data_IF_147731538875
#
_entry.id   IF_147731538875
#
_cell.length_a   1.000
_cell.length_b   1.000
_cell.length_c   1.000
_cell.angle_alpha   90.00
_cell.angle_beta   90.00
_cell.angle_gamma   90.00
#
_symmetry.space_group_name_H-M   'P 1'
#
loop_
_entity.id
_entity.type
_entity.pdbx_description
1 polymer ?
#
# COMPACT_ATOMS: atom_id res chain seq x y z
N UNK A 1 -4.02 12.11 -27.62
CA UNK A 1 -3.82 10.59 -26.92
C UNK A 1 -2.58 10.74 -25.83
N UNK A 2 -2.70 10.00 -24.75
CA UNK A 2 -2.91 10.25 -23.66
C UNK A 2 -1.08 10.06 -23.58
N UNK A 3 -0.51 10.79 -22.61
CA UNK A 3 0.88 10.98 -22.60
C UNK A 3 1.69 9.68 -22.38
N UNK A 4 2.80 9.84 -23.32
CA UNK A 4 3.42 8.15 -23.24
C UNK A 4 3.93 8.59 -21.68
N UNK A 5 4.38 9.12 -21.38
CA UNK A 5 5.26 9.52 -20.12
C UNK A 5 4.63 9.28 -19.07
N UNK A 6 3.41 9.43 -19.03
CA UNK A 6 1.96 9.70 -17.95
C UNK A 6 1.52 7.80 -17.70
N UNK A 7 1.97 7.29 -18.89
CA UNK A 7 1.46 5.82 -19.14
C UNK A 7 2.55 4.86 -18.19
N UNK A 8 3.72 5.16 -18.30
CA UNK A 8 5.28 4.77 -17.48
C UNK A 8 4.85 4.84 -16.06
N UNK A 9 5.03 6.08 -15.85
CA UNK A 9 4.72 6.47 -14.14
C UNK A 9 3.73 5.91 -13.83
N UNK A 10 2.44 5.77 -14.27
CA UNK A 10 1.32 5.06 -13.65
C UNK A 10 1.55 3.38 -13.81
N UNK A 11 2.66 3.17 -14.65
CA UNK A 11 2.88 1.53 -14.46
C UNK A 11 3.81 0.93 -13.44
N UNK A 12 4.70 1.84 -13.10
CA UNK A 12 5.54 2.02 -12.16
C UNK A 12 5.10 2.39 -10.77
N UNK A 13 4.20 3.42 -10.57
CA UNK A 13 3.46 3.55 -9.24
C UNK A 13 2.67 2.61 -8.93
N UNK A 14 1.95 1.51 -10.19
CA UNK A 14 0.92 0.38 -9.83
C UNK A 14 1.79 -0.57 -9.34
N UNK A 15 3.11 -0.96 -10.04
CA UNK A 15 3.65 -1.69 -9.40
C UNK A 15 4.88 -1.87 -7.96
N UNK A 16 5.15 -0.55 -7.42
CA UNK A 16 5.32 -0.01 -6.10
C UNK A 16 4.50 -0.53 -5.40
N UNK A 17 3.12 0.32 -5.92
CA UNK A 17 1.77 -0.04 -4.94
C UNK A 17 1.79 -2.09 -4.67
N UNK A 18 1.94 -2.68 -5.61
CA UNK A 18 1.26 -4.06 -5.80
C UNK A 18 2.73 -4.65 -4.61
N UNK A 19 3.73 -3.92 -4.77
CA UNK A 19 4.72 -4.94 -4.26
C UNK A 19 4.43 -3.94 -2.26
N UNK A 20 4.25 -2.44 -2.13
CA UNK A 20 4.08 -2.20 -1.05
C UNK A 20 2.58 -3.22 -0.14
N UNK A 21 1.67 -3.53 -0.85
CA UNK A 21 0.61 -4.11 -0.13
C UNK A 21 1.24 -5.68 -0.11
N UNK A 22 1.94 -6.40 -1.24
CA UNK A 22 2.33 -7.68 -0.91
C UNK A 22 3.59 -7.24 0.43
N UNK A 23 4.37 -6.59 0.67
CA UNK A 23 4.96 -6.86 1.43
C UNK A 23 3.88 -6.33 3.04
N UNK A 24 3.69 -5.54 3.06
CA UNK A 24 2.43 -5.27 4.40
C UNK A 24 1.58 -6.68 4.43
N UNK A 25 1.07 -7.28 3.12
CA UNK A 25 -0.07 -8.65 3.52
C UNK A 25 1.36 -9.59 4.48
N UNK A 26 2.53 -9.86 3.89
CA UNK A 26 3.79 -10.53 4.64
C UNK A 26 3.78 -9.97 6.07
N UNK A 27 3.56 -8.69 6.43
CA UNK A 27 3.85 -8.38 7.66
C UNK A 27 2.74 -8.32 8.66
N UNK A 28 1.27 -8.55 8.01
CA UNK A 28 0.14 -8.68 8.60
C UNK A 28 -0.94 -9.55 7.76
N UNK A 29 -0.86 -10.56 7.92
CA UNK A 29 -1.74 -11.50 7.00
C UNK A 29 -2.69 -11.69 7.77
N UNK A 30 -3.76 -11.74 6.30
CA UNK A 30 -5.16 -11.11 6.50
C UNK A 30 -6.06 -13.00 7.90
N UNK A 31 -6.66 -12.36 9.07
CA UNK A 31 -7.33 -13.29 9.44
C UNK A 31 -7.53 -14.49 9.40
N UNK A 32 -7.52 -15.51 8.81
CA UNK A 32 -8.06 -16.58 8.15
C UNK A 32 -9.32 -17.01 8.80
N UNK A 33 -9.72 -16.80 9.93
CA UNK A 33 -10.77 -16.94 10.92
C UNK A 33 -11.74 -15.88 10.65
N UNK A 34 -13.18 -16.74 10.11
CA UNK A 34 -13.97 -16.00 10.19
C UNK A 34 -14.93 -14.89 10.70
N UNK A 35 -14.38 -15.30 12.04
CA UNK A 35 -15.12 -14.80 13.11
C UNK A 35 -14.04 -13.93 14.16
N UNK A 36 -12.58 -13.89 13.58
CA UNK A 36 -11.50 -12.86 14.40
C UNK A 36 -11.79 -11.54 13.66
N UNK A 37 -11.64 -10.75 14.76
CA UNK A 37 -11.46 -9.09 15.15
C UNK A 37 -10.41 -8.83 13.59
N UNK A 38 -10.64 -8.02 12.71
CA UNK A 38 -10.15 -7.23 11.58
C UNK A 38 -8.36 -7.36 12.09
N UNK A 39 -8.28 -7.72 10.89
CA UNK A 39 -6.43 -7.53 10.67
C UNK A 39 -5.32 -7.36 11.89
N UNK A 40 -4.88 -8.39 12.87
CA UNK A 40 -4.82 -7.92 13.94
C UNK A 40 -3.45 -8.35 13.82
N UNK A 41 -3.43 -6.59 14.35
CA UNK A 41 -1.58 -6.14 14.11
C UNK A 41 -1.08 -6.54 15.62
N UNK A 42 0.07 -7.01 16.11
CA UNK A 42 0.81 -8.08 17.19
C UNK A 42 0.04 -7.37 18.12
N UNK A 43 -0.58 -7.73 19.42
CA UNK A 43 -0.59 -6.87 20.88
C UNK A 43 0.52 -6.02 21.21
N UNK A 44 1.08 -7.30 20.80
CA UNK A 44 2.97 -6.94 21.88
C UNK A 44 3.78 -6.66 20.51
N UNK A 45 3.41 -5.88 19.42
CA UNK A 45 4.64 -5.14 18.28
C UNK A 45 5.09 -3.99 18.71
N UNK A 46 6.58 -4.07 18.84
CA UNK A 46 7.55 -2.91 19.20
C UNK A 46 7.30 -2.46 18.20
N UNK A 47 7.64 -0.87 18.99
CA UNK A 47 7.29 0.88 18.42
C UNK A 47 7.95 0.52 17.06
N UNK A 48 8.99 -0.03 16.95
CA UNK A 48 9.97 0.16 15.37
C UNK A 48 8.51 -0.35 14.77
N UNK A 49 8.02 -1.98 15.02
CA UNK A 49 7.40 -2.56 13.71
C UNK A 49 5.51 -1.52 13.81
N UNK A 50 5.50 -0.18 14.63
CA UNK A 50 4.34 0.39 14.47
C UNK A 50 4.67 1.40 13.52
N UNK A 51 5.90 1.86 13.56
CA UNK A 51 6.40 3.19 13.10
C UNK A 51 6.59 2.47 11.06
N UNK A 52 7.03 1.77 11.74
CA UNK A 52 7.48 0.55 10.26
C UNK A 52 6.04 0.55 9.07
N UNK A 53 5.13 -0.06 9.69
CA UNK A 53 3.42 -0.32 9.27
C UNK A 53 3.08 1.44 9.13
N UNK A 54 3.27 2.54 10.30
CA UNK A 54 2.79 3.97 9.54
C UNK A 54 3.46 4.49 8.23
N UNK A 55 4.88 4.17 8.52
CA UNK A 55 5.42 4.79 6.99
C UNK A 55 4.73 3.55 6.09
N UNK A 56 4.68 2.38 5.83
CA UNK A 56 4.16 1.82 4.76
C UNK A 56 2.63 2.09 4.46
N UNK A 57 2.01 2.33 5.35
CA UNK A 57 0.72 3.02 5.02
C UNK A 57 0.30 4.20 4.44
N UNK A 58 1.21 4.72 5.11
CA UNK A 58 1.51 6.32 4.38
C UNK A 58 2.10 6.25 3.30
N UNK A 59 3.03 5.38 2.65
CA UNK A 59 3.40 5.42 1.12
C UNK A 59 2.07 5.01 0.12
N UNK A 60 1.62 3.80 0.74
CA UNK A 60 0.71 3.09 0.06
C UNK A 60 -0.44 3.99 -0.49
N UNK A 61 -0.83 4.97 0.60
CA UNK A 61 -1.70 6.70 0.41
C UNK A 61 -1.17 7.43 -0.67
N UNK A 62 -0.04 7.78 -0.25
CA UNK A 62 0.76 8.87 -1.88
C UNK A 62 0.36 8.11 -2.86
N UNK A 63 0.97 6.40 -2.88
CA UNK A 63 0.92 6.03 -4.22
C UNK A 63 -0.46 6.30 -4.73
N UNK A 64 -1.27 5.75 -3.90
CA UNK A 64 -2.73 5.86 -4.59
C UNK A 64 -3.05 6.72 -4.80
N UNK A 65 -3.00 8.25 -4.44
CA UNK A 65 -2.83 9.86 -4.63
C UNK A 65 -2.37 9.85 -5.92
N UNK A 66 -1.38 9.76 -5.93
CA UNK A 66 -0.33 9.40 -7.13
C UNK A 66 -1.22 9.12 -8.52
N UNK A 67 -1.34 8.05 -8.27
CA UNK A 67 -1.94 6.67 -9.68
C UNK A 67 -3.18 7.84 -9.91
N UNK A 68 -4.08 7.96 -8.95
CA UNK A 68 -5.53 8.54 -9.22
C UNK A 68 -5.06 10.12 -9.95
N UNK A 69 -4.36 11.08 -9.28
CA UNK A 69 -3.74 12.10 -10.23
C UNK A 69 -3.58 11.56 -11.71
N UNK A 70 -2.91 10.64 -12.08
CA UNK A 70 -2.53 10.27 -13.09
C UNK A 70 -2.90 9.89 -14.11
N UNK A 71 -4.41 9.19 -13.30
CA UNK A 71 -5.33 8.90 -14.42
C UNK A 71 -6.20 9.93 -14.44
N UNK A 72 -6.28 10.58 -13.62
CA UNK A 72 -7.27 11.82 -13.78
C UNK A 72 -7.00 12.90 -14.23
N UNK A 73 -5.38 13.09 -14.70
CA UNK A 73 -4.89 14.20 -15.67
C UNK A 73 -4.93 15.66 -15.12
N UNK A 74 -5.05 15.94 -14.38
CA UNK A 74 -5.26 17.18 -13.78
C UNK A 74 -3.87 17.50 -13.75
#
# INVERSE_FOLDING_TARGET
MPNPKHADELRRARAELAQLKSEKLKLFPPNPHPFAQSDAFPQNATRAQIEKRNALVARIEELEKLIAELETGK
#
